data_IF_058667605075
#
_entry.id   IF_058667605075
#
_cell.length_a   1.000
_cell.length_b   1.000
_cell.length_c   1.000
_cell.angle_alpha   90.00
_cell.angle_beta   90.00
_cell.angle_gamma   90.00
#
_symmetry.space_group_name_H-M   'P 1'
#
loop_
_entity.id
_entity.type
_entity.pdbx_description
1 polymer ?
#
# COMPACT_ATOMS: atom_id res chain seq x y z
N UNK A 1 -65.36 -5.17 24.95
CA UNK A 1 -66.15 -3.63 24.96
C UNK A 1 -65.22 -2.28 24.15
N UNK A 2 -64.86 -1.09 23.70
CA UNK A 2 -64.23 -0.64 23.39
C UNK A 2 -63.68 0.85 23.77
N UNK A 3 -62.71 0.70 23.90
CA UNK A 3 -62.38 2.11 24.49
C UNK A 3 -60.86 2.41 23.90
N UNK A 4 -60.29 2.58 22.77
CA UNK A 4 -59.76 3.74 22.00
C UNK A 4 -58.85 5.10 22.95
N UNK A 5 -57.18 4.34 22.17
CA UNK A 5 -56.92 5.18 21.06
C UNK A 5 -56.70 6.54 21.71
N UNK A 6 -55.80 7.42 22.81
CA UNK A 6 -55.62 8.47 22.77
C UNK A 6 -54.39 8.93 23.28
N UNK A 7 -53.09 8.10 22.52
CA UNK A 7 -51.54 8.92 23.17
C UNK A 7 -51.00 8.92 21.71
N UNK A 8 -51.67 8.38 20.27
CA UNK A 8 -50.09 8.61 19.55
C UNK A 8 -50.69 9.94 18.61
N UNK A 9 -51.66 10.54 18.76
CA UNK A 9 -51.87 12.05 17.75
C UNK A 9 -51.61 12.98 18.65
N UNK A 10 -51.14 12.86 19.81
CA UNK A 10 -50.39 14.41 20.63
C UNK A 10 -48.87 14.52 20.33
N UNK A 11 -48.26 13.50 19.95
CA UNK A 11 -46.64 13.49 19.98
C UNK A 11 -46.41 13.82 18.45
N UNK A 12 -46.95 13.86 17.39
CA UNK A 12 -46.73 14.11 15.88
C UNK A 12 -47.03 15.84 15.77
N UNK A 13 -47.85 16.20 16.99
CA UNK A 13 -48.11 18.09 16.38
C UNK A 13 -47.39 19.06 16.82
N UNK A 14 -46.18 18.74 17.91
CA UNK A 14 -45.40 19.52 18.23
C UNK A 14 -43.92 19.95 17.98
N UNK A 15 -43.55 18.99 16.56
CA UNK A 15 -41.94 18.95 15.85
C UNK A 15 -42.39 19.75 14.34
N UNK A 16 -43.48 19.96 13.91
CA UNK A 16 -43.99 20.61 12.33
C UNK A 16 -44.08 22.05 12.60
N UNK A 17 -43.91 22.33 13.65
CA UNK A 17 -44.03 23.97 13.49
C UNK A 17 -42.75 24.69 13.88
N UNK A 18 -42.14 25.06 13.40
CA UNK A 18 -41.08 26.33 13.09
C UNK A 18 -40.23 26.03 13.14
N UNK A 19 -38.99 26.04 11.95
CA UNK A 19 -37.83 26.34 11.58
C UNK A 19 -37.44 26.16 9.98
N UNK A 20 -37.86 27.18 8.91
CA UNK A 20 -36.74 26.92 8.01
C UNK A 20 -35.38 26.77 7.91
N UNK A 21 -34.97 25.59 7.71
CA UNK A 21 -33.87 25.56 7.63
C UNK A 21 -32.86 26.32 6.14
N UNK A 22 -32.68 27.11 5.97
CA UNK A 22 -31.87 27.93 5.45
C UNK A 22 -30.74 27.24 5.50
N UNK A 23 -30.07 26.39 4.96
CA UNK A 23 -28.68 25.65 4.94
C UNK A 23 -28.25 26.51 3.90
N UNK A 24 -27.58 27.50 4.25
CA UNK A 24 -26.51 28.41 3.65
C UNK A 24 -24.97 27.54 4.16
N UNK A 25 -24.11 27.41 3.44
CA UNK A 25 -23.14 26.88 3.26
C UNK A 25 -21.98 27.65 3.74
N UNK A 26 -21.72 28.19 4.91
CA UNK A 26 -21.23 28.54 5.91
C UNK A 26 -19.62 28.38 5.75
N UNK A 27 -19.16 29.12 5.23
CA UNK A 27 -17.21 29.01 5.49
C UNK A 27 -16.51 28.86 7.13
N UNK A 28 -16.69 27.74 7.10
CA UNK A 28 -15.76 26.98 8.20
C UNK A 28 -14.54 28.19 8.96
N UNK A 29 -14.54 28.65 10.18
CA UNK A 29 -13.46 29.30 10.56
C UNK A 29 -12.34 28.01 10.52
N UNK A 30 -10.64 28.91 10.36
CA UNK A 30 -9.62 28.03 10.23
C UNK A 30 -9.49 27.09 11.78
N UNK A 31 -9.76 27.54 13.20
CA UNK A 31 -9.93 26.95 14.11
C UNK A 31 -11.01 26.07 14.19
N UNK A 32 -11.99 25.85 13.46
CA UNK A 32 -12.88 24.69 12.87
C UNK A 32 -12.27 24.09 12.60
N UNK A 33 -12.30 24.33 10.89
CA UNK A 33 -10.80 23.33 10.08
C UNK A 33 -10.59 22.32 10.92
N UNK A 34 -9.35 22.93 11.78
CA UNK A 34 -8.50 22.68 12.23
C UNK A 34 -9.26 21.49 13.52
N UNK A 35 -10.17 21.34 13.90
CA UNK A 35 -11.48 20.44 14.73
C UNK A 35 -12.37 19.77 14.27
N UNK A 36 -12.18 19.96 12.80
CA UNK A 36 -13.29 18.46 12.14
C UNK A 36 -12.41 17.39 12.19
N UNK A 37 -13.16 16.54 13.78
CA UNK A 37 -12.90 15.34 13.46
C UNK A 37 -14.53 14.77 13.51
N UNK A 38 -14.00 14.52 11.53
CA UNK A 38 -14.77 13.41 11.10
C UNK A 38 -14.45 11.76 11.02
N UNK A 39 -15.00 11.16 12.02
CA UNK A 39 -14.86 9.95 12.21
C UNK A 39 -13.42 9.11 11.77
N UNK A 40 -12.98 8.97 13.04
CA UNK A 40 -12.04 8.25 13.49
C UNK A 40 -11.37 6.74 12.34
N UNK A 41 -10.45 7.31 11.27
CA UNK A 41 -9.53 6.39 10.82
C UNK A 41 -10.21 6.09 9.20
N UNK A 42 -10.40 6.83 8.43
CA UNK A 42 -10.59 6.58 7.17
C UNK A 42 -9.43 6.60 6.29
N UNK A 43 -8.61 7.92 6.61
CA UNK A 43 -7.02 8.11 5.82
C UNK A 43 -6.16 9.05 7.01
N UNK A 44 -4.99 8.56 7.06
CA UNK A 44 -3.92 9.45 7.71
C UNK A 44 -3.40 10.08 7.11
N UNK A 45 -2.61 11.26 6.86
CA UNK A 45 -1.12 11.97 6.52
C UNK A 45 -0.59 11.97 7.51
N UNK A 46 0.53 11.75 7.45
CA UNK A 46 1.89 12.50 7.94
C UNK A 46 3.06 12.76 7.63
N UNK A 47 3.50 13.92 8.12
CA UNK A 47 4.91 14.24 7.42
C UNK A 47 6.30 13.85 8.68
N UNK A 48 6.96 13.34 8.76
CA UNK A 48 8.06 12.94 9.65
C UNK A 48 9.26 13.11 8.98
N UNK A 49 10.15 14.11 9.48
CA UNK A 49 11.73 14.56 8.83
C UNK A 49 11.38 14.85 7.31
N UNK A 50 12.04 13.90 6.51
CA UNK A 50 11.89 14.25 5.24
C UNK A 50 10.84 12.84 4.22
N UNK A 51 10.05 12.70 5.15
CA UNK A 51 8.78 11.35 4.33
C UNK A 51 7.62 12.63 4.67
N UNK A 52 6.80 12.12 3.47
CA UNK A 52 5.26 12.42 3.27
C UNK A 52 4.99 10.71 3.59
N UNK A 53 3.46 10.84 3.80
CA UNK A 53 2.99 9.40 4.13
C UNK A 53 1.62 9.47 3.94
N UNK A 54 1.03 8.60 3.41
CA UNK A 54 -0.94 8.75 3.23
C UNK A 54 -0.87 7.28 3.68
N UNK A 55 -1.66 7.11 4.30
CA UNK A 55 -2.20 6.03 4.49
C UNK A 55 -3.63 5.97 4.63
N UNK A 56 -4.11 4.40 3.75
CA UNK A 56 -5.82 4.72 3.34
C UNK A 56 -5.83 3.24 4.10
N UNK A 57 -7.22 3.49 4.74
CA UNK A 57 -7.55 2.40 5.99
C UNK A 57 -8.55 1.68 4.74
N UNK A 58 -7.90 0.91 3.54
CA UNK A 58 -8.95 0.30 2.62
C UNK A 58 -8.79 -1.24 2.89
N UNK A 59 -10.27 -1.78 3.24
CA UNK A 59 -10.06 -3.28 2.29
C UNK A 59 -10.04 -3.65 1.12
N UNK A 60 -9.51 -4.46 0.63
CA UNK A 60 -9.79 -4.74 -0.69
C UNK A 60 -9.53 -5.97 -1.01
N UNK A 61 -10.29 -6.94 -1.67
CA UNK A 61 -10.31 -8.21 -1.68
C UNK A 61 -10.65 -8.46 -3.67
N UNK A 62 -9.34 -8.95 -3.70
CA UNK A 62 -9.43 -9.34 -5.31
C UNK A 62 -8.98 -10.66 -5.72
N UNK A 63 -9.57 -11.03 -6.88
CA UNK A 63 -8.99 -12.30 -7.73
C UNK A 63 -8.94 -11.50 -9.17
N UNK A 64 -7.53 -11.44 -9.97
CA UNK A 64 -6.98 -10.71 -10.82
C UNK A 64 -5.83 -11.73 -11.38
N UNK A 65 -5.88 -12.27 -12.63
CA UNK A 65 -5.27 -12.93 -13.47
C UNK A 65 -4.18 -11.92 -14.58
N UNK A 66 -3.26 -11.82 -14.67
CA UNK A 66 -2.34 -10.42 -15.32
C UNK A 66 -1.33 -11.33 -16.38
N UNK A 67 -1.59 -11.18 -18.17
CA UNK A 67 -0.96 -11.87 -18.47
C UNK A 67 0.35 -11.66 -18.25
N UNK A 68 0.88 -10.27 -18.38
CA UNK A 68 2.25 -9.59 -17.87
C UNK A 68 2.49 -8.14 -17.26
N UNK A 69 3.51 -8.16 -16.39
CA UNK A 69 3.77 -6.78 -15.72
C UNK A 69 5.20 -6.55 -16.17
N UNK A 70 5.92 -5.42 -16.78
CA UNK A 70 6.99 -5.15 -17.65
C UNK A 70 7.62 -3.56 -16.96
N UNK A 71 8.10 -3.50 -16.19
CA UNK A 71 8.45 -2.46 -15.73
C UNK A 71 9.66 -1.81 -15.39
N UNK A 72 10.79 -0.86 -15.89
CA UNK A 72 12.14 -0.23 -15.14
C UNK A 72 13.05 -0.77 -16.82
N UNK A 73 12.95 -0.88 -17.63
CA UNK A 73 13.51 -0.83 -19.34
C UNK A 73 14.23 0.09 -19.25
N UNK A 74 15.96 -0.49 -18.92
CA UNK A 74 17.02 0.61 -18.64
C UNK A 74 18.02 -0.20 -18.96
N UNK A 75 19.47 0.22 -19.45
CA UNK A 75 20.46 0.00 -18.96
C UNK A 75 21.18 0.18 -17.34
N UNK A 76 21.50 -1.27 -17.02
CA UNK A 76 21.53 -0.43 -15.06
C UNK A 76 23.54 -1.10 -15.57
N UNK A 77 24.26 -0.41 -14.61
CA UNK A 77 25.44 -0.34 -14.51
C UNK A 77 25.67 -1.71 -14.06
N UNK A 78 27.01 -2.70 -14.39
CA UNK A 78 26.88 -3.96 -14.75
C UNK A 78 25.97 -5.07 -14.95
N UNK A 79 25.00 -4.55 -15.16
CA UNK A 79 23.49 -5.91 -15.61
C UNK A 79 23.00 -5.46 -16.73
N UNK A 80 23.51 -4.61 -17.14
CA UNK A 80 23.66 -4.81 -18.52
C UNK A 80 21.50 -3.85 -19.02
N UNK A 81 20.98 -3.67 -20.60
CA UNK A 81 20.21 -3.22 -21.25
C UNK A 81 19.06 -4.43 -20.41
N UNK A 82 17.61 -4.20 -19.70
CA UNK A 82 17.05 -5.22 -19.23
C UNK A 82 16.14 -4.42 -18.81
N UNK A 83 14.49 -5.40 -18.14
CA UNK A 83 13.23 -5.02 -17.25
C UNK A 83 14.11 -5.11 -15.90
N UNK A 84 13.66 -4.48 -14.76
CA UNK A 84 13.89 -4.90 -13.33
C UNK A 84 12.64 -5.25 -12.95
N UNK A 85 11.72 -5.43 -13.66
CA UNK A 85 10.61 -6.19 -12.95
C UNK A 85 9.92 -6.60 -14.37
N UNK A 86 9.95 -8.05 -14.95
CA UNK A 86 9.14 -9.13 -15.98
C UNK A 86 8.74 -10.43 -15.23
N UNK A 87 7.31 -9.90 -15.27
CA UNK A 87 6.79 -11.00 -15.01
C UNK A 87 5.58 -11.34 -15.96
N UNK A 88 5.22 -12.57 -15.85
CA UNK A 88 4.28 -13.08 -16.65
C UNK A 88 3.06 -13.84 -15.84
N UNK A 89 2.21 -14.48 -16.43
CA UNK A 89 0.91 -15.41 -15.62
C UNK A 89 0.63 -15.04 -14.09
N UNK A 90 0.82 -13.81 -13.80
CA UNK A 90 0.34 -13.28 -12.81
C UNK A 90 -1.07 -13.15 -12.40
N UNK A 91 -0.84 -13.90 -11.22
CA UNK A 91 -1.93 -14.31 -10.39
C UNK A 91 -2.21 -13.47 -8.86
N UNK A 92 -3.34 -12.81 -8.44
CA UNK A 92 -3.40 -11.99 -7.17
C UNK A 92 -4.69 -12.74 -6.62
N UNK A 93 -4.69 -13.91 -5.84
CA UNK A 93 -5.54 -14.54 -5.47
C UNK A 93 -5.68 -16.04 -6.13
N UNK A 94 -5.95 -17.65 -5.65
CA UNK A 94 -5.73 -18.63 -6.43
C UNK A 94 -7.39 -18.74 -7.29
N UNK A 95 -8.41 -17.77 -6.40
CA UNK A 95 -9.80 -18.10 -7.30
C UNK A 95 -10.57 -16.77 -6.72
N UNK A 96 -11.86 -16.70 -7.24
CA UNK A 96 -13.07 -16.34 -6.24
C UNK A 96 -13.39 -16.49 -5.12
N UNK A 97 -13.00 -17.81 -4.76
CA UNK A 97 -13.29 -18.39 -3.43
C UNK A 97 -11.98 -18.11 -2.37
N UNK A 98 -10.62 -17.48 -3.01
CA UNK A 98 -9.78 -17.16 -2.36
C UNK A 98 -9.04 -16.64 -3.08
N UNK A 99 -9.66 -15.47 -3.16
CA UNK A 99 -9.17 -13.55 -3.06
C UNK A 99 -7.99 -13.39 -2.44
N UNK A 100 -6.85 -12.56 -3.06
CA UNK A 100 -6.06 -11.83 -2.16
C UNK A 100 -6.71 -10.64 -1.75
N UNK A 101 -6.66 -10.53 -0.28
CA UNK A 101 -6.99 -9.48 0.94
C UNK A 101 -5.86 -8.57 1.52
N UNK A 102 -6.42 -7.34 1.10
CA UNK A 102 -5.28 -5.97 1.33
C UNK A 102 -5.96 -5.58 2.42
N UNK A 103 -5.34 -5.14 3.62
CA UNK A 103 -5.38 -4.68 4.50
C UNK A 103 -4.56 -3.06 4.57
N UNK A 104 -5.37 -2.04 4.01
CA UNK A 104 -4.99 -1.01 4.01
C UNK A 104 -4.06 -0.64 3.04
N UNK A 105 -3.90 0.49 2.09
CA UNK A 105 -2.95 1.22 1.66
C UNK A 105 -1.72 2.28 1.97
N UNK A 106 -0.40 1.91 1.66
CA UNK A 106 0.10 2.97 2.04
C UNK A 106 0.83 3.30 0.90
N UNK A 107 1.09 5.10 0.92
CA UNK A 107 1.60 5.64 0.03
C UNK A 107 2.28 6.46 0.91
N UNK A 108 4.30 6.31 0.22
CA UNK A 108 5.44 7.11 1.03
C UNK A 108 6.30 7.80 0.17
N UNK A 109 6.70 8.94 -0.08
CA UNK A 109 7.82 9.98 -0.70
C UNK A 109 8.33 10.22 0.27
N UNK A 110 9.86 9.90 0.13
CA UNK A 110 10.92 10.31 0.82
C UNK A 110 11.86 11.14 -0.09
N UNK A 111 12.54 12.37 0.76
CA UNK A 111 12.97 13.22 -0.07
C UNK A 111 14.36 13.40 0.30
N UNK A 112 15.05 14.54 -0.04
CA UNK A 112 16.32 14.49 0.38
C UNK A 112 16.38 15.57 1.47
N UNK A 113 15.86 16.84 1.24
CA UNK A 113 15.25 17.57 2.00
C UNK A 113 13.60 18.51 1.56
N UNK A 114 13.08 17.84 2.29
CA UNK A 114 11.84 18.74 2.54
C UNK A 114 11.39 20.05 2.26
N UNK A 115 12.52 20.67 2.85
CA UNK A 115 12.49 22.02 2.82
C UNK A 115 13.38 23.21 1.95
N UNK A 116 13.74 22.21 1.35
CA UNK A 116 14.55 22.68 -0.02
C UNK A 116 13.92 23.52 -0.94
N UNK A 117 14.27 24.68 -1.58
CA UNK A 117 13.09 25.16 -2.57
C UNK A 117 12.36 24.40 -3.86
N UNK A 118 13.15 23.50 -3.76
CA UNK A 118 12.71 22.07 -4.98
C UNK A 118 13.92 21.05 -4.35
N UNK A 119 12.71 20.58 -3.53
CA UNK A 119 12.82 19.15 -2.74
C UNK A 119 12.53 17.81 -3.70
N UNK A 120 13.95 17.06 -3.96
CA UNK A 120 14.09 15.97 -4.63
C UNK A 120 13.66 15.04 -3.93
N UNK A 121 12.43 13.98 -4.97
CA UNK A 121 12.57 12.78 -4.50
C UNK A 121 13.44 11.68 -3.99
N UNK A 122 13.77 10.93 -3.34
CA UNK A 122 14.76 9.92 -3.25
C UNK A 122 13.82 8.42 -3.09
N UNK A 123 12.52 8.71 -3.13
CA UNK A 123 11.86 6.91 -3.57
C UNK A 123 10.45 7.60 -3.43
N UNK A 124 9.54 7.00 -3.90
CA UNK A 124 7.96 6.43 -3.35
C UNK A 124 8.08 4.84 -3.53
N UNK A 125 6.93 4.90 -2.35
CA UNK A 125 6.80 3.49 -1.56
C UNK A 125 5.25 3.83 -1.76
N UNK A 126 4.87 1.78 -2.65
CA UNK A 126 3.48 1.79 -2.56
C UNK A 126 3.11 0.49 -2.31
N UNK A 127 2.58 0.31 -1.70
CA UNK A 127 1.68 -1.10 -1.09
C UNK A 127 1.36 -1.46 0.37
N UNK A 128 1.41 -2.35 0.94
CA UNK A 128 0.60 -2.84 2.30
C UNK A 128 1.17 -3.66 2.71
N UNK A 129 1.35 -3.45 4.68
CA UNK A 129 1.31 -4.03 5.78
C UNK A 129 0.89 -5.40 5.88
N UNK A 130 -0.39 -5.73 5.51
CA UNK A 130 -1.57 -6.93 5.55
C UNK A 130 -1.69 -7.08 4.34
N UNK A 131 -1.36 -8.20 4.13
CA UNK A 131 -1.95 -9.24 2.61
C UNK A 131 -2.21 -10.41 3.33
N UNK A 132 -3.29 -11.22 3.18
CA UNK A 132 -3.75 -12.03 3.40
C UNK A 132 -3.96 -13.06 2.10
N UNK A 133 -3.92 -13.98 1.59
CA UNK A 133 -3.73 -15.01 0.01
C UNK A 133 -2.19 -15.32 -0.41
N UNK A 134 -2.71 -14.94 -1.69
CA UNK A 134 -1.06 -15.65 -3.18
C UNK A 134 -1.41 -14.92 -3.69
N UNK A 135 0.43 -14.46 -4.18
CA UNK A 135 0.59 -13.53 -5.32
C UNK A 135 1.41 -14.96 -6.25
N UNK A 136 0.99 -15.47 -7.05
CA UNK A 136 1.73 -16.32 -8.06
C UNK A 136 1.64 -15.92 -9.13
N UNK A 137 3.05 -16.22 -9.88
CA UNK A 137 3.39 -15.96 -11.45
C UNK A 137 5.03 -16.63 -11.79
N UNK A 138 4.95 -16.32 -13.19
CA UNK A 138 6.64 -16.78 -13.60
C UNK A 138 7.39 -15.25 -13.47
N UNK A 139 8.66 -15.01 -12.58
CA UNK A 139 9.28 -13.83 -12.64
C UNK A 139 10.31 -13.69 -13.35
N UNK A 140 10.64 -14.05 -14.15
CA UNK A 140 11.51 -13.64 -16.09
C UNK A 140 12.63 -12.91 -15.17
N UNK A 141 12.37 -11.48 -14.66
CA UNK A 141 13.07 -10.60 -14.00
C UNK A 141 12.42 -10.22 -12.78
N UNK A 142 13.20 -10.11 -11.45
CA UNK A 142 13.35 -9.94 -10.49
C UNK A 142 14.10 -8.88 -9.86
N UNK A 143 13.51 -7.58 -9.32
CA UNK A 143 15.09 -7.00 -8.39
C UNK A 143 13.81 -6.81 -7.38
N UNK A 144 14.74 -6.62 -6.06
CA UNK A 144 14.10 -6.93 -4.57
C UNK A 144 14.57 -7.59 -4.34
N UNK A 145 13.52 -7.94 -3.21
CA UNK A 145 13.84 -8.97 -1.86
C UNK A 145 12.19 -9.26 -1.39
N UNK A 146 12.91 -10.82 -1.38
CA UNK A 146 11.13 -11.45 -0.53
C UNK A 146 11.90 -12.23 0.89
N UNK A 147 11.33 -12.24 1.22
CA UNK A 147 10.86 -13.66 2.66
C UNK A 147 10.81 -14.81 2.56
N UNK A 148 11.88 -15.81 2.25
CA UNK A 148 11.81 -17.05 2.06
C UNK A 148 10.55 -17.93 2.35
N UNK A 149 9.80 -17.60 3.06
CA UNK A 149 9.09 -18.20 4.13
C UNK A 149 7.41 -17.82 3.64
N UNK A 150 7.80 -16.54 2.62
CA UNK A 150 6.66 -16.78 2.18
C UNK A 150 6.55 -17.40 0.68
N UNK A 151 7.75 -17.43 0.00
CA UNK A 151 7.97 -18.30 -0.84
C UNK A 151 7.87 -20.02 -0.69
N UNK A 152 7.13 -20.42 0.23
CA UNK A 152 7.20 -21.85 0.85
C UNK A 152 8.85 -22.42 1.00
N UNK A 153 9.83 -21.59 1.25
CA UNK A 153 11.20 -21.56 1.49
C UNK A 153 11.58 -21.85 2.73
N UNK A 154 12.27 -22.66 2.92
CA UNK A 154 13.20 -22.78 4.38
C UNK A 154 13.27 -20.84 5.07
N UNK A 155 12.91 -20.83 6.60
CA UNK A 155 13.77 -19.78 7.02
C UNK A 155 15.03 -19.51 7.01
N UNK A 156 14.95 -18.41 6.07
CA UNK A 156 16.80 -18.06 5.78
C UNK A 156 16.82 -16.79 6.10
N UNK A 157 18.14 -16.19 5.77
CA UNK A 157 17.98 -14.89 5.33
C UNK A 157 17.32 -14.26 3.99
N UNK A 158 17.16 -12.88 4.41
CA UNK A 158 16.28 -12.51 3.14
C UNK A 158 17.08 -12.52 1.59
N UNK A 159 16.11 -13.05 0.91
CA UNK A 159 16.62 -13.31 -0.43
C UNK A 159 16.21 -12.02 -0.81
N UNK A 160 17.39 -11.44 -1.72
CA UNK A 160 17.75 -10.56 -2.80
C UNK A 160 18.35 -10.48 -4.19
N UNK A 161 17.52 -10.18 -4.49
CA UNK A 161 17.75 -10.40 -6.24
C UNK A 161 17.74 -9.26 -7.50
N UNK A 162 18.81 -9.06 -8.20
CA UNK A 162 19.06 -7.76 -9.07
C UNK A 162 18.67 -8.46 -10.46
N UNK A 163 17.38 -8.06 -11.69
CA UNK A 163 17.25 -8.49 -12.57
C UNK A 163 17.59 -9.81 -12.90
N UNK A 164 17.28 -10.54 -11.65
CA UNK A 164 17.16 -12.36 -11.51
C UNK A 164 15.82 -13.15 -12.07
N UNK A 165 16.11 -14.15 -12.96
CA UNK A 165 14.64 -14.77 -13.17
C UNK A 165 14.62 -16.26 -11.94
N UNK A 166 13.76 -15.63 -11.13
CA UNK A 166 13.23 -16.90 -9.97
C UNK A 166 12.21 -17.47 -10.31
N UNK A 167 12.07 -17.78 -11.93
CA UNK A 167 11.24 -18.58 -12.25
C UNK A 167 10.00 -18.54 -11.45
N UNK A 168 8.71 -19.53 -11.91
CA UNK A 168 7.56 -19.57 -11.01
C UNK A 168 7.05 -19.81 -9.98
N UNK A 169 7.07 -19.10 -9.16
CA UNK A 169 7.08 -18.62 -7.42
C UNK A 169 5.23 -18.18 -7.09
N UNK A 170 5.28 -18.74 -6.00
CA UNK A 170 3.91 -18.49 -5.43
C UNK A 170 4.47 -17.95 -4.20
N UNK A 171 3.46 -16.54 -3.64
CA UNK A 171 4.02 -15.87 -2.31
C UNK A 171 2.50 -16.01 -1.76
N UNK A 172 2.62 -16.30 -0.19
CA UNK A 172 1.70 -16.74 0.30
C UNK A 172 1.84 -15.39 1.45
N UNK A 173 0.85 -15.46 1.67
CA UNK A 173 0.44 -14.20 2.74
C UNK A 173 -0.65 -14.31 3.90
N UNK A 174 0.11 -14.36 5.32
CA UNK A 174 -0.79 -14.63 6.22
C UNK A 174 -0.72 -13.60 7.33
N UNK A 175 -1.02 -12.42 6.97
CA UNK A 175 -0.91 -11.49 7.91
C UNK A 175 -1.50 -10.90 9.21
N UNK A 176 -2.29 -12.38 9.16
CA UNK A 176 -3.51 -12.26 10.82
C UNK A 176 -2.54 -12.82 11.81
N UNK A 177 -0.77 -13.17 11.57
CA UNK A 177 0.24 -13.50 12.51
C UNK A 177 1.53 -12.75 12.20
N UNK A 178 1.86 -12.26 11.45
CA UNK A 178 2.73 -11.13 11.43
C UNK A 178 2.71 -10.00 9.59
N UNK A 179 3.31 -8.96 9.84
CA UNK A 179 3.20 -7.94 8.78
C UNK A 179 3.83 -8.35 7.66
N UNK A 180 2.94 -8.94 6.88
CA UNK A 180 3.74 -9.58 5.36
C UNK A 180 3.21 -8.62 4.88
N UNK A 181 3.88 -7.84 4.03
CA UNK A 181 3.29 -6.74 3.08
C UNK A 181 4.00 -7.13 1.59
N UNK A 182 3.56 -6.42 0.95
CA UNK A 182 3.87 -6.20 -0.73
C UNK A 182 4.33 -4.85 -1.19
N UNK A 183 5.43 -4.01 -1.07
CA UNK A 183 5.64 -3.04 -1.49
C UNK A 183 6.20 -2.95 -2.94
N UNK A 184 5.66 -1.85 -3.81
CA UNK A 184 6.76 -1.40 -4.65
C UNK A 184 7.66 -0.05 -4.39
N UNK A 185 8.78 -0.13 -4.78
CA UNK A 185 9.52 1.24 -4.67
C UNK A 185 10.18 1.56 -5.76
N UNK A 186 9.90 3.19 -6.10
CA UNK A 186 10.52 3.61 -7.13
C UNK A 186 11.49 4.16 -6.46
N UNK A 187 12.43 4.26 -7.31
CA UNK A 187 13.67 5.41 -6.79
C UNK A 187 14.10 5.63 -8.23
N UNK A 188 14.25 7.43 -8.24
CA UNK A 188 14.14 7.82 -9.53
C UNK A 188 15.62 7.99 -9.78
N UNK A 189 16.39 8.68 -8.83
CA UNK A 189 17.84 8.87 -8.97
C UNK A 189 18.46 8.50 -8.00
N UNK A 190 20.09 8.52 -7.98
CA UNK A 190 21.36 8.01 -7.65
C UNK A 190 21.85 6.59 -7.89
N UNK A 191 22.59 5.91 -7.23
CA UNK A 191 23.54 4.81 -7.49
C UNK A 191 22.48 4.08 -7.88
N UNK A 192 21.51 3.79 -6.93
CA UNK A 192 20.35 2.77 -6.66
C UNK A 192 18.94 3.14 -7.43
N UNK A 193 19.17 3.66 -8.47
CA UNK A 193 17.67 4.29 -9.27
C UNK A 193 17.12 2.88 -9.89
N UNK A 194 15.55 2.72 -9.96
CA UNK A 194 14.99 1.84 -10.38
C UNK A 194 13.95 1.30 -9.75
N UNK A 195 13.32 0.27 -10.19
CA UNK A 195 11.61 -0.35 -9.47
C UNK A 195 12.32 -1.42 -8.77
N UNK A 196 11.82 -1.69 -8.04
CA UNK A 196 12.10 -3.17 -6.65
C UNK A 196 10.77 -2.94 -5.94
N UNK A 197 10.75 -4.20 -5.67
CA UNK A 197 9.57 -5.35 -5.26
C UNK A 197 10.58 -5.70 -3.77
N UNK A 198 9.01 -5.41 -2.70
CA UNK A 198 9.51 -6.00 -1.04
C UNK A 198 8.03 -7.22 -1.06
N UNK A 199 8.70 -8.15 -0.52
CA UNK A 199 7.58 -9.44 -0.50
C UNK A 199 7.84 -10.01 0.85
N UNK A 200 7.05 -10.27 1.81
CA UNK A 200 6.96 -10.56 2.63
C UNK A 200 7.63 -9.72 3.90
N UNK A 201 7.84 -8.83 3.59
CA UNK A 201 7.91 -7.45 5.07
C UNK A 201 7.07 -6.44 4.89
N UNK A 202 7.12 -6.32 6.87
CA UNK A 202 6.30 -4.72 6.53
C UNK A 202 7.33 -3.39 6.25
N UNK A 203 6.36 -2.29 6.26
CA UNK A 203 6.75 -1.03 6.05
C UNK A 203 8.31 -0.47 6.81
N UNK A 204 8.50 -0.87 7.80
CA UNK A 204 9.46 -0.60 8.66
C UNK A 204 10.74 -1.14 7.82
N UNK A 205 10.51 -2.72 7.61
CA UNK A 205 12.27 -2.90 6.21
C UNK A 205 12.42 -2.48 5.26
N UNK A 206 11.33 -1.47 4.97
CA UNK A 206 11.88 -0.81 3.95
C UNK A 206 12.65 0.67 4.24
N UNK A 207 12.64 0.94 5.24
CA UNK A 207 13.62 1.70 5.90
C UNK A 207 14.83 1.31 6.74
N UNK A 208 14.47 -0.05 7.23
CA UNK A 208 15.64 -0.47 8.26
C UNK A 208 16.77 -1.25 8.22
N UNK A 209 15.59 -2.41 7.29
CA UNK A 209 16.74 -4.21 6.64
C UNK A 209 17.13 -3.88 5.32
N UNK A 210 16.38 -3.21 4.46
CA UNK A 210 16.73 -2.78 2.84
C UNK A 210 16.84 -1.48 2.46
N UNK A 211 17.56 -0.94 3.33
CA UNK A 211 18.70 0.36 3.05
C UNK A 211 19.75 -0.39 1.63
N UNK A 212 19.16 0.81 0.63
CA UNK A 212 19.70 0.79 -0.29
C UNK A 212 21.20 0.31 0.00
N UNK A 213 21.63 0.90 1.18
CA UNK A 213 23.30 0.61 1.14
C UNK A 213 23.81 -0.63 1.22
N UNK A 214 22.79 -1.45 1.48
CA UNK A 214 23.88 -3.02 1.86
C UNK A 214 23.86 -3.97 0.93
N UNK A 215 22.77 -3.43 -0.16
CA UNK A 215 22.19 -5.28 -0.67
C UNK A 215 22.30 -5.06 -2.11
N UNK A 216 22.46 -3.68 -2.55
CA UNK A 216 22.75 -2.82 -4.02
C UNK A 216 24.08 -3.73 -4.78
N UNK A 217 25.07 -3.71 -4.29
CA UNK A 217 26.12 -3.00 -4.19
C UNK A 217 27.09 -5.38 -4.19
N UNK A 218 25.63 -5.88 -3.48
CA UNK A 218 26.49 -6.97 -3.38
C UNK A 218 26.01 -8.20 -4.92
N UNK A 219 27.30 -8.17 -4.96
CA UNK A 219 26.92 -9.51 -6.36
C UNK A 219 25.71 -10.81 -6.00
#
# INVERSE_FOLDING_TARGET
MIKNISYTIFFIFISIILSPFSYSLEKLSDSKMKNITGQKAFTRFSVINNTTRIFLNTHIETFTEIDSVKIGYYDRQNHGLGWDQDWTDLSFGTDTSQTLKIDGLIIKADFDDLNAANPNLKRLIIGSNHLNGTISGNFNSFTGAYKPEVAGEPPSTPVRRIRENISNKNFTFDSATENQGFFIILSPEGPKSGIHTLIGYGEDNVNNSFSPDEWWDSP
#
